data_IF_442598867596
#
_entry.id   IF_442598867596
#
_cell.length_a   1.000
_cell.length_b   1.000
_cell.length_c   1.000
_cell.angle_alpha   90.00
_cell.angle_beta   90.00
_cell.angle_gamma   90.00
#
_symmetry.space_group_name_H-M   'P 1'
#
loop_
_entity.id
_entity.type
_entity.pdbx_description
1 polymer ?
#
# COMPACT_ATOMS: atom_id res chain seq x y z
N UNK A 1 24.25 -6.10 -15.96
CA UNK A 1 23.39 -4.94 -15.32
C UNK A 1 21.74 -5.52 -14.73
N UNK A 2 21.66 -5.58 -13.72
CA UNK A 2 20.71 -5.91 -12.61
C UNK A 2 19.80 -4.66 -12.25
N UNK A 3 18.60 -4.64 -11.95
CA UNK A 3 18.39 -3.97 -10.83
C UNK A 3 18.78 -3.46 -9.30
N UNK A 4 19.27 -4.44 -9.44
CA UNK A 4 20.37 -4.54 -8.24
C UNK A 4 21.28 -3.19 -7.81
N UNK A 5 21.93 -3.16 -8.99
CA UNK A 5 22.84 -2.15 -9.24
C UNK A 5 22.80 -0.93 -9.35
N UNK A 6 21.41 -0.18 -8.98
CA UNK A 6 20.97 0.99 -8.28
C UNK A 6 21.37 0.91 -6.77
N UNK A 7 21.30 1.90 -6.25
CA UNK A 7 21.42 2.52 -5.12
C UNK A 7 20.01 2.57 -4.19
N UNK A 8 19.01 1.60 -3.57
CA UNK A 8 17.77 1.78 -3.16
C UNK A 8 17.32 1.97 -1.89
N UNK A 9 16.63 2.17 -1.57
CA UNK A 9 15.85 2.22 -0.46
C UNK A 9 14.97 0.94 -0.21
N UNK A 10 15.05 0.32 1.31
CA UNK A 10 14.98 -0.97 1.35
C UNK A 10 13.37 -1.47 1.12
N UNK A 11 12.30 -0.95 0.80
CA UNK A 11 10.98 -1.18 0.82
C UNK A 11 10.39 -1.26 -0.73
N UNK A 12 10.64 -0.38 -1.37
CA UNK A 12 10.41 0.08 -2.44
C UNK A 12 11.43 -0.78 -4.09
N UNK A 13 12.60 -1.24 -3.39
CA UNK A 13 13.44 -2.03 -3.94
C UNK A 13 13.19 -3.67 -3.43
N UNK A 14 12.91 -4.21 -2.80
CA UNK A 14 11.93 -5.75 -2.69
C UNK A 14 10.76 -5.64 -3.93
N UNK A 15 9.74 -4.77 -3.61
CA UNK A 15 8.64 -4.89 -4.32
C UNK A 15 9.11 -4.87 -6.04
N UNK A 16 9.80 -3.87 -6.51
CA UNK A 16 10.31 -3.89 -8.21
C UNK A 16 11.45 -5.15 -8.55
N UNK A 17 12.30 -5.64 -6.97
CA UNK A 17 13.15 -6.93 -7.34
C UNK A 17 12.54 -8.46 -8.10
N UNK A 18 10.87 -8.47 -7.55
CA UNK A 18 10.55 -9.09 -8.24
C UNK A 18 10.27 -9.45 -9.84
N UNK A 19 10.14 -8.20 -10.49
CA UNK A 19 9.86 -8.00 -11.86
C UNK A 19 11.22 -7.76 -13.34
N UNK A 20 12.52 -8.01 -11.69
CA UNK A 20 13.48 -7.74 -12.96
C UNK A 20 13.90 -8.45 -14.26
N UNK A 21 13.68 -10.06 -13.75
CA UNK A 21 13.16 -11.00 -14.66
C UNK A 21 12.71 -11.08 -16.24
N UNK A 22 11.43 -10.22 -16.06
CA UNK A 22 10.74 -9.94 -17.11
C UNK A 22 11.01 -8.44 -17.52
N UNK A 23 11.50 -7.73 -17.06
CA UNK A 23 11.96 -6.18 -17.86
C UNK A 23 12.83 -6.37 -18.78
N UNK A 24 13.98 -7.59 -19.28
CA UNK A 24 14.37 -7.34 -20.25
C UNK A 24 13.89 -8.52 -20.86
N UNK A 25 13.87 -7.99 -22.27
CA UNK A 25 13.28 -9.47 -23.41
C UNK A 25 14.84 -10.68 -23.69
N UNK A 26 14.60 -11.89 -23.82
CA UNK A 26 15.53 -12.68 -24.43
C UNK A 26 15.99 -12.40 -25.75
N UNK A 27 17.21 -11.79 -26.20
CA UNK A 27 17.73 -12.25 -27.30
C UNK A 27 16.96 -12.21 -28.22
N UNK A 28 16.19 -13.51 -28.24
CA UNK A 28 15.76 -14.06 -29.59
C UNK A 28 14.05 -13.52 -29.97
N UNK A 29 13.79 -12.46 -29.03
CA UNK A 29 12.69 -12.02 -29.16
C UNK A 29 12.50 -10.90 -30.24
N UNK A 30 11.34 -10.61 -31.09
CA UNK A 30 11.75 -9.84 -31.76
C UNK A 30 11.84 -8.38 -30.94
N UNK A 31 12.56 -7.21 -31.86
CA UNK A 31 12.50 -6.05 -31.64
C UNK A 31 13.90 -6.39 -29.37
N UNK A 32 13.74 -7.40 -29.62
CA UNK A 32 14.57 -7.33 -28.21
C UNK A 32 15.61 -6.63 -28.13
N UNK A 33 16.66 -6.45 -29.14
CA UNK A 33 18.02 -5.04 -28.74
C UNK A 33 17.37 -3.92 -28.45
N UNK A 34 17.08 -3.39 -29.30
CA UNK A 34 15.92 -2.19 -29.29
C UNK A 34 15.73 -2.01 -27.92
N UNK A 35 14.76 -2.81 -27.15
CA UNK A 35 13.87 -2.52 -26.40
C UNK A 35 15.04 -2.43 -25.08
N UNK A 36 15.54 -3.42 -25.13
CA UNK A 36 16.38 -3.75 -24.27
C UNK A 36 18.14 -2.47 -23.57
N UNK A 37 18.17 -1.89 -24.83
CA UNK A 37 18.70 -0.74 -24.78
C UNK A 37 17.88 0.42 -24.68
N UNK A 38 16.84 0.86 -24.79
CA UNK A 38 15.91 1.43 -24.06
C UNK A 38 15.75 1.47 -22.83
N UNK A 39 16.00 0.04 -22.09
CA UNK A 39 15.39 -0.10 -20.66
C UNK A 39 17.06 0.53 -20.14
N UNK A 40 18.27 -0.25 -20.53
CA UNK A 40 19.41 0.32 -19.81
C UNK A 40 19.77 1.91 -19.98
N UNK A 41 18.69 2.78 -20.79
CA UNK A 41 19.12 3.85 -21.62
C UNK A 41 18.39 4.55 -19.77
N UNK A 42 17.34 4.10 -19.59
CA UNK A 42 16.02 4.35 -18.75
C UNK A 42 16.93 4.37 -17.52
N UNK A 43 17.09 3.28 -17.02
CA UNK A 43 18.48 2.80 -15.92
C UNK A 43 18.94 3.75 -15.44
N UNK A 44 19.90 3.83 -16.52
CA UNK A 44 21.21 4.91 -16.72
C UNK A 44 20.80 6.25 -16.02
N UNK A 45 19.39 6.91 -16.76
CA UNK A 45 19.44 8.45 -16.64
C UNK A 45 18.60 8.39 -15.08
N UNK A 46 18.02 7.44 -14.51
CA UNK A 46 17.10 7.44 -13.24
C UNK A 46 18.30 8.11 -12.42
N UNK A 47 17.46 8.79 -11.71
CA UNK A 47 17.98 9.13 -10.19
C UNK A 47 18.01 8.03 -9.17
N UNK A 48 16.48 7.73 -9.25
CA UNK A 48 16.50 6.58 -8.32
C UNK A 48 15.39 5.47 -8.64
N UNK A 49 14.28 4.68 -7.93
CA UNK A 49 13.25 3.84 -8.86
C UNK A 49 12.28 4.38 -9.11
N UNK A 50 11.70 5.51 -8.03
CA UNK A 50 10.63 6.26 -8.51
C UNK A 50 10.55 6.66 -9.99
N UNK A 51 12.21 7.63 -10.22
CA UNK A 51 12.43 8.07 -11.46
C UNK A 51 12.45 7.39 -12.65
N UNK A 52 12.98 6.07 -12.48
CA UNK A 52 13.10 4.74 -13.70
C UNK A 52 11.53 4.56 -13.47
N UNK A 53 10.67 4.10 -12.96
CA UNK A 53 9.27 3.33 -12.61
C UNK A 53 9.02 4.74 -13.31
N UNK A 54 8.57 5.85 -13.07
CA UNK A 54 7.85 6.64 -13.82
C UNK A 54 8.35 7.32 -15.11
N UNK A 55 9.62 7.13 -15.54
CA UNK A 55 9.63 7.21 -17.16
C UNK A 55 9.74 5.81 -17.54
N UNK A 56 9.74 4.42 -16.88
CA UNK A 56 9.07 3.31 -17.70
C UNK A 56 7.55 3.34 -18.21
N UNK A 57 7.19 3.84 -17.10
CA UNK A 57 5.57 4.30 -17.31
C UNK A 57 5.16 4.99 -18.05
N UNK A 58 5.98 5.59 -18.86
CA UNK A 58 5.47 6.98 -19.58
C UNK A 58 4.23 6.90 -20.72
N UNK A 59 3.37 6.87 -20.86
CA UNK A 59 2.55 6.30 -21.75
C UNK A 59 2.87 6.86 -23.37
N UNK A 60 4.02 8.03 -23.91
CA UNK A 60 4.42 8.11 -24.87
C UNK A 60 5.45 6.85 -25.27
N UNK A 61 6.43 6.78 -24.23
CA UNK A 61 7.78 6.04 -24.64
C UNK A 61 7.02 4.25 -24.57
N UNK A 62 6.05 3.73 -24.05
CA UNK A 62 5.50 3.01 -24.27
C UNK A 62 4.84 2.65 -25.38
N UNK A 63 4.12 3.43 -25.95
CA UNK A 63 3.26 3.44 -27.02
C UNK A 63 4.65 3.46 -28.14
N UNK A 64 5.47 4.30 -28.40
CA UNK A 64 6.41 4.49 -29.27
C UNK A 64 7.33 3.25 -29.48
N UNK A 65 7.98 2.40 -28.61
CA UNK A 65 8.03 1.17 -28.57
C UNK A 65 7.19 0.06 -27.97
N UNK A 66 6.01 -0.02 -28.06
CA UNK A 66 5.18 -0.80 -27.93
C UNK A 66 5.08 -1.86 -27.06
N UNK A 67 5.19 -1.23 -25.44
CA UNK A 67 5.94 -2.69 -24.56
C UNK A 67 4.53 -2.23 -23.68
N UNK A 68 4.00 -1.19 -23.88
CA UNK A 68 2.63 -0.86 -23.00
C UNK A 68 2.00 -2.15 -22.19
N UNK A 69 1.84 -2.91 -23.03
CA UNK A 69 0.62 -4.21 -22.96
C UNK A 69 1.92 -5.21 -22.63
N UNK A 70 3.14 -4.89 -22.14
CA UNK A 70 4.03 -6.46 -21.76
C UNK A 70 3.29 -6.47 -20.03
N UNK A 71 3.54 -7.82 -20.05
CA UNK A 71 3.50 -7.76 -18.77
C UNK A 71 4.01 -7.47 -17.53
N UNK A 72 5.61 -6.97 -18.05
CA UNK A 72 6.36 -6.22 -17.03
C UNK A 72 5.42 -5.02 -16.66
N UNK A 73 5.40 -4.09 -17.77
CA UNK A 73 4.78 -2.96 -17.73
C UNK A 73 3.47 -3.07 -17.02
N UNK A 74 2.49 -3.64 -17.29
CA UNK A 74 1.00 -3.80 -16.32
C UNK A 74 1.25 -4.63 -15.13
N UNK A 75 2.54 -5.55 -14.51
CA UNK A 75 2.84 -5.51 -13.29
C UNK A 75 3.54 -4.13 -12.76
N UNK A 76 4.29 -3.87 -13.30
CA UNK A 76 4.85 -2.33 -12.96
C UNK A 76 4.13 -1.17 -12.56
N UNK A 77 3.12 -1.19 -13.52
CA UNK A 77 1.26 -0.43 -13.42
C UNK A 77 1.17 -0.28 -12.11
N UNK A 78 0.31 -2.05 -12.06
CA UNK A 78 -0.35 -1.63 -10.76
C UNK A 78 0.10 -2.23 -9.61
N UNK A 79 1.59 -2.08 -9.30
CA UNK A 79 2.52 -2.05 -8.13
C UNK A 79 3.05 -0.22 -8.12
N UNK A 80 3.33 0.40 -8.85
CA UNK A 80 3.01 2.07 -8.69
C UNK A 80 1.56 2.72 -8.19
N UNK A 81 0.56 2.09 -8.98
CA UNK A 81 -0.32 2.39 -8.94
C UNK A 81 -1.27 2.46 -7.15
N UNK A 82 -0.70 0.93 -6.97
CA UNK A 82 -0.98 0.78 -5.62
C UNK A 82 0.01 1.53 -3.91
N UNK A 83 1.20 1.69 -4.80
CA UNK A 83 2.24 2.41 -3.82
C UNK A 83 1.46 4.18 -4.07
N UNK A 84 0.87 4.49 -4.90
CA UNK A 84 0.67 6.04 -4.65
C UNK A 84 -0.65 6.09 -4.02
N UNK A 85 -1.81 4.82 -4.30
CA UNK A 85 -2.98 4.54 -3.23
C UNK A 85 -2.78 4.52 -1.60
N UNK A 86 -1.47 3.88 -1.59
CA UNK A 86 -1.22 3.93 -0.21
C UNK A 86 -0.68 4.88 0.71
N UNK A 87 0.39 5.97 -0.12
CA UNK A 87 0.98 6.84 -0.17
C UNK A 87 -0.27 8.11 0.10
N UNK A 88 -1.59 8.03 -1.00
CA UNK A 88 -2.76 9.30 -0.27
C UNK A 88 -3.55 8.52 0.77
N UNK A 89 -3.79 7.50 1.27
CA UNK A 89 -4.09 6.75 2.55
C UNK A 89 -3.64 7.22 3.49
N UNK A 90 -1.78 7.09 3.64
CA UNK A 90 -0.79 7.58 4.80
C UNK A 90 -1.22 9.13 5.02
N UNK A 91 -0.98 10.13 3.48
CA UNK A 91 -1.00 11.69 3.89
C UNK A 91 -2.47 11.53 4.59
N UNK A 92 -3.55 10.90 4.15
CA UNK A 92 -4.61 11.26 4.94
C UNK A 92 -4.85 11.25 6.78
N UNK A 93 -4.17 10.28 6.95
CA UNK A 93 -3.54 9.64 8.39
C UNK A 93 -2.82 10.45 9.02
N UNK A 94 -1.96 11.49 8.22
CA UNK A 94 -1.44 12.54 8.53
C UNK A 94 -0.13 11.80 10.23
N UNK A 95 -0.44 13.11 11.20
CA UNK A 95 0.21 12.40 11.82
C UNK A 95 -0.58 11.84 13.15
N UNK A 96 -1.81 12.16 13.11
CA UNK A 96 -2.68 10.94 14.03
C UNK A 96 -2.47 9.44 13.68
N UNK A 97 -2.11 9.19 12.92
CA UNK A 97 -1.44 7.64 13.22
C UNK A 97 -1.33 6.73 14.44
N UNK A 98 -1.65 5.61 14.62
CA UNK A 98 -1.06 4.62 15.63
C UNK A 98 -1.28 3.39 14.60
N UNK A 99 -0.02 2.50 15.19
CA UNK A 99 0.32 1.26 14.76
C UNK A 99 -0.37 0.22 15.84
N UNK A 100 -0.89 -0.75 15.54
CA UNK A 100 -1.04 -2.00 15.98
C UNK A 100 -0.63 -2.70 15.53
N UNK A 101 -0.44 -4.18 16.17
CA UNK A 101 0.36 -5.14 15.70
C UNK A 101 -0.61 -6.81 15.67
N UNK A 102 -1.00 -7.66 14.76
CA UNK A 102 -1.89 -8.49 14.70
C UNK A 102 -1.28 -9.53 13.90
N UNK A 103 -0.99 -10.82 14.33
CA UNK A 103 -0.78 -12.22 13.53
C UNK A 103 -1.86 -12.61 12.65
N UNK A 104 -3.14 -11.65 13.03
CA UNK A 104 -4.34 -12.12 12.26
C UNK A 104 -4.68 -11.00 11.37
N UNK A 105 -3.89 -9.74 10.91
CA UNK A 105 -4.16 -8.79 9.99
C UNK A 105 -4.98 -8.35 10.39
N UNK A 106 -5.28 -8.20 11.43
CA UNK A 106 -7.02 -7.32 12.32
C UNK A 106 -6.90 -6.31 12.93
N UNK A 107 -7.46 -5.68 13.29
CA UNK A 107 -7.65 -4.23 14.20
C UNK A 107 -8.34 -5.12 14.91
N UNK A 108 -8.42 -5.35 16.22
CA UNK A 108 -9.02 -5.46 17.10
C UNK A 108 -9.84 -4.57 17.82
N UNK A 109 -10.88 -4.33 18.14
CA UNK A 109 -11.98 -3.49 18.94
C UNK A 109 -13.07 -3.94 19.38
N UNK A 110 -12.79 -3.72 20.45
CA UNK A 110 -13.79 -4.07 21.48
C UNK A 110 -13.97 -3.66 23.13
N UNK A 111 -14.73 -3.87 24.26
CA UNK A 111 -14.64 -4.23 25.34
C UNK A 111 -15.15 -5.33 26.02
N UNK A 112 -15.30 -5.16 27.70
CA UNK A 112 -15.87 -6.60 28.39
C UNK A 112 -16.91 -7.48 27.73
N UNK A 113 -17.63 -6.89 26.97
CA UNK A 113 -19.06 -7.52 26.30
C UNK A 113 -19.23 -8.31 25.16
N UNK A 114 -18.18 -7.31 24.45
CA UNK A 114 -18.15 -7.53 22.92
C UNK A 114 -16.98 -6.90 22.31
N UNK A 115 -16.06 -7.93 21.39
CA UNK A 115 -15.15 -7.95 20.29
C UNK A 115 -15.13 -8.06 19.25
N UNK A 116 -14.74 -7.37 18.61
CA UNK A 116 -14.81 -7.56 16.81
C UNK A 116 -13.09 -7.66 16.30
N UNK A 117 -12.83 -8.29 15.28
CA UNK A 117 -11.75 -8.44 14.56
C UNK A 117 -11.83 -7.51 12.84
N UNK A 118 -11.44 -7.09 12.65
CA UNK A 118 -11.69 -5.77 11.52
C UNK A 118 -10.44 -5.94 10.78
N UNK A 119 -10.27 -6.83 9.65
CA UNK A 119 -9.64 -7.13 8.47
C UNK A 119 -8.80 -5.62 8.19
N UNK A 120 -7.53 -5.58 8.37
CA UNK A 120 -6.69 -4.62 7.69
C UNK A 120 -6.52 -4.55 6.17
N UNK A 121 -6.73 -5.51 5.46
CA UNK A 121 -6.48 -6.63 3.99
C UNK A 121 -4.90 -6.02 3.55
N UNK A 122 -4.08 -5.62 4.56
CA UNK A 122 -2.75 -5.62 4.18
C UNK A 122 -1.88 -7.05 4.27
N UNK A 123 -0.89 -7.67 3.81
CA UNK A 123 -0.27 -8.58 3.96
C UNK A 123 1.03 -8.79 5.21
N UNK A 124 0.58 -7.51 6.66
CA UNK A 124 1.60 -6.64 7.11
C UNK A 124 0.85 -6.98 8.52
N UNK A 125 1.93 -7.74 9.32
CA UNK A 125 1.46 -8.17 10.80
C UNK A 125 1.25 -6.52 11.75
N UNK A 126 1.51 -5.24 11.33
CA UNK A 126 1.13 -4.09 11.29
C UNK A 126 0.23 -3.33 11.07
N UNK A 127 -0.92 -2.97 11.38
CA UNK A 127 -1.90 -2.47 11.14
C UNK A 127 -1.55 -0.89 11.15
N UNK A 128 -1.75 0.15 9.88
CA UNK A 128 -1.78 1.41 10.52
C UNK A 128 -2.85 2.28 11.21
N UNK A 129 -3.66 2.85 11.99
CA UNK A 129 -5.13 3.28 11.84
C UNK A 129 -4.78 4.65 12.73
N UNK A 130 -6.15 5.44 11.88
CA UNK A 130 -6.51 6.34 12.55
C UNK A 130 -7.93 7.14 12.91
N UNK A 131 -8.34 7.95 14.15
CA UNK A 131 -9.66 7.63 13.85
C UNK A 131 -9.94 9.82 13.32
N UNK A 132 -10.63 9.70 12.27
CA UNK A 132 -10.95 10.85 12.18
C UNK A 132 -12.62 11.81 11.91
N UNK A 133 -12.32 12.27 11.56
CA UNK A 133 -13.74 13.26 11.59
C UNK A 133 -13.94 13.01 9.98
N UNK A 134 -15.21 13.64 9.94
CA UNK A 134 -15.97 13.12 8.62
C UNK A 134 -15.16 14.00 7.28
N UNK A 135 -14.82 15.13 7.72
CA UNK A 135 -14.22 16.13 7.02
C UNK A 135 -13.04 16.01 6.73
N UNK A 136 -12.23 15.11 7.50
CA UNK A 136 -11.05 14.64 7.18
C UNK A 136 -10.76 13.27 6.19
N UNK A 137 -11.94 12.90 5.94
CA UNK A 137 -11.77 11.61 5.20
C UNK A 137 -12.32 11.83 3.67
N UNK A 138 -10.86 11.79 2.84
CA UNK A 138 -11.50 11.79 1.44
C UNK A 138 -10.51 11.28 0.17
N UNK A 139 -10.46 9.41 1.13
CA UNK A 139 -9.83 8.68 0.64
C UNK A 139 -10.92 7.65 0.34
N UNK A 140 -12.49 7.58 0.05
CA UNK A 140 -13.67 6.39 0.10
C UNK A 140 -13.55 5.81 -1.17
N UNK A 141 -12.81 6.19 -2.50
CA UNK A 141 -12.90 5.88 -3.38
C UNK A 141 -11.32 4.80 -3.88
N UNK A 142 -10.77 5.21 -2.88
CA UNK A 142 -9.81 4.16 -2.31
C UNK A 142 -10.03 2.99 -1.69
N UNK A 143 -10.73 3.49 -0.92
CA UNK A 143 -10.65 2.27 0.79
C UNK A 143 -11.92 1.56 0.56
N UNK A 144 -11.61 0.00 0.95
CA UNK A 144 -13.32 -0.22 1.26
C UNK A 144 -13.65 -0.58 2.32
N UNK A 145 -14.79 -0.57 2.41
CA UNK A 145 -15.87 -0.06 3.56
C UNK A 145 -16.15 -1.30 4.44
N UNK A 146 -15.49 -1.38 5.53
CA UNK A 146 -15.54 -2.98 6.38
C UNK A 146 -16.78 -3.47 7.08
N UNK A 147 -17.19 -2.07 8.22
CA UNK A 147 -18.37 -1.80 8.68
C UNK A 147 -18.17 -0.91 9.20
N UNK A 148 -19.63 -0.64 10.33
CA UNK A 148 -20.33 0.37 10.75
C UNK A 148 -20.74 -0.01 11.84
N UNK A 149 -20.47 0.72 13.21
CA UNK A 149 -20.40 0.26 14.73
C UNK A 149 -21.00 1.52 15.59
N UNK A 150 -21.70 1.28 16.58
CA UNK A 150 -22.54 2.37 17.39
C UNK A 150 -21.85 1.65 18.60
N UNK A 151 -21.68 2.63 19.37
CA UNK A 151 -21.46 2.32 21.10
C UNK A 151 -20.78 3.30 21.88
N UNK A 152 -20.97 2.69 23.05
CA UNK A 152 -19.92 3.47 24.05
C UNK A 152 -18.81 3.05 24.59
N UNK A 153 -17.77 3.88 24.73
CA UNK A 153 -16.03 3.33 25.51
C UNK A 153 -15.75 2.09 24.57
N UNK A 154 -15.38 1.78 23.03
CA UNK A 154 -15.03 0.50 22.39
C UNK A 154 -12.96 0.95 22.77
N UNK A 155 -12.78 -0.18 22.90
CA UNK A 155 -11.55 0.10 23.00
C UNK A 155 -10.38 -0.45 22.11
N UNK A 156 -9.65 0.20 21.35
CA UNK A 156 -8.50 -0.18 20.04
C UNK A 156 -7.45 -0.80 21.06
N UNK A 157 -7.40 -2.30 20.40
CA UNK A 157 -6.12 -2.89 21.62
C UNK A 157 -4.80 -2.45 20.20
N UNK A 158 -3.70 -2.63 21.04
CA UNK A 158 -2.56 -2.73 20.55
C UNK A 158 -1.87 -3.88 19.56
N UNK A 159 -2.60 -5.11 20.77
CA UNK A 159 -2.68 -6.50 19.91
C UNK A 159 -3.52 -7.10 19.86
N UNK A 160 -3.38 -8.08 19.02
CA UNK A 160 -5.10 -9.28 19.24
C UNK A 160 -4.78 -10.34 20.16
N UNK A 161 -3.31 -10.67 19.98
CA UNK A 161 -2.89 -11.93 20.71
C UNK A 161 -2.59 -11.82 22.11
N UNK A 162 -2.57 -12.16 23.56
CA UNK A 162 -2.22 -12.21 24.87
C UNK A 162 -3.30 -11.51 25.82
N UNK A 163 -3.18 -12.46 27.18
CA UNK A 163 -3.74 -12.34 27.93
C UNK A 163 -3.88 -10.84 28.83
N UNK A 164 -2.88 -9.92 28.04
CA UNK A 164 -2.58 -8.68 28.60
C UNK A 164 -2.90 -7.78 27.45
N UNK A 165 -3.96 -7.76 26.48
CA UNK A 165 -4.35 -6.86 25.92
C UNK A 165 -4.32 -5.39 25.80
N UNK A 166 -3.20 -4.47 25.80
CA UNK A 166 -2.93 -3.82 26.29
C UNK A 166 -3.78 -2.02 25.32
N UNK A 167 -4.66 -1.53 25.77
CA UNK A 167 -5.57 -0.65 25.44
C UNK A 167 -4.56 0.18 24.66
N UNK A 168 -4.77 0.68 23.58
CA UNK A 168 -3.80 1.96 22.80
C UNK A 168 -4.47 3.14 22.77
N UNK A 169 -6.08 3.19 22.59
CA UNK A 169 -6.81 3.99 22.55
C UNK A 169 -8.71 3.84 23.24
N UNK A 170 -9.01 4.24 23.66
CA UNK A 170 -10.30 4.17 23.89
C UNK A 170 -11.24 5.42 23.02
N UNK A 171 -12.50 4.89 22.60
CA UNK A 171 -13.14 5.54 21.23
C UNK A 171 -13.79 6.07 22.37
N UNK A 172 -14.51 7.58 22.27
CA UNK A 172 -15.10 7.99 22.63
C UNK A 172 -17.06 7.65 21.86
N UNK A 173 -18.04 8.21 22.80
CA UNK A 173 -19.35 7.44 22.61
C UNK A 173 -19.69 8.15 20.68
N UNK A 174 -20.08 7.36 20.14
CA UNK A 174 -20.75 7.67 18.47
C UNK A 174 -20.72 6.22 17.90
N UNK A 175 -21.32 6.67 16.57
CA UNK A 175 -20.99 6.28 15.40
C UNK A 175 -19.79 6.26 14.56
N UNK A 176 -19.13 4.91 14.02
CA UNK A 176 -17.95 4.85 13.63
C UNK A 176 -18.22 3.95 12.16
N UNK A 177 -17.57 4.63 10.82
CA UNK A 177 -17.34 3.94 9.85
C UNK A 177 -16.05 3.27 9.34
N UNK A 178 -15.55 1.96 9.61
CA UNK A 178 -14.20 1.69 9.45
C UNK A 178 -14.31 1.55 8.14
N UNK A 179 -12.83 2.14 7.38
CA UNK A 179 -12.58 1.80 5.84
C UNK A 179 -11.04 0.93 6.01
N UNK A 180 -10.69 0.60 5.24
CA UNK A 180 -9.60 -0.65 5.25
C UNK A 180 -8.60 -0.45 3.85
N UNK A 181 -7.33 -0.44 3.50
CA UNK A 181 -6.69 -0.30 2.52
C UNK A 181 -5.18 -1.01 2.69
N UNK A 182 -5.00 -2.50 2.37
CA UNK A 182 -3.21 -2.97 2.25
C UNK A 182 -2.51 -2.49 3.71
N UNK A 183 -3.50 -2.35 5.25
CA UNK A 183 -2.74 -2.72 6.15
C UNK A 183 -2.76 -1.19 7.18
N UNK A 184 -3.82 -0.77 6.07
CA UNK A 184 -4.17 1.19 6.61
C UNK A 184 -5.26 1.28 7.09
N UNK A 185 -6.14 1.65 8.22
CA UNK A 185 -7.40 1.75 8.55
C UNK A 185 -7.66 2.92 8.48
N UNK A 186 -8.81 3.65 8.50
CA UNK A 186 -9.71 4.66 9.04
C UNK A 186 -10.83 4.26 9.74
N UNK A 187 -10.90 5.02 10.67
CA UNK A 187 -12.50 4.96 11.63
C UNK A 187 -12.79 6.26 11.36
N UNK A 188 -13.82 6.12 11.00
CA UNK A 188 -14.82 7.74 10.58
C UNK A 188 -15.60 7.86 11.27
N UNK A 189 -15.70 9.09 11.99
CA UNK A 189 -16.65 9.47 13.11
C UNK A 189 -17.78 10.17 12.20
N UNK A 190 -19.03 9.36 12.44
CA UNK A 190 -19.94 10.32 11.98
C UNK A 190 -20.87 11.27 12.59
#
# INVERSE_FOLDING_TARGET
MRISDLHFSDETELTYSAITQCLFKKENENGAAEYNELVKELIKNAADTDDFVASYLDEANAVKHNYYKSECYQIMLKIYDNNKAKEYCRKMLGRKYRTTISDAESLKIGNKNSVMYIPSLGTSTYTRYAILEKNEFYADNIMTHMLSFEGTKFNIYLQDKGEENKIDKVLDNGKYSVYSFDGIMALVKE
#
